data_IF_656228386588
#
_entry.id   IF_656228386588
#
_cell.length_a   1.000
_cell.length_b   1.000
_cell.length_c   1.000
_cell.angle_alpha   90.00
_cell.angle_beta   90.00
_cell.angle_gamma   90.00
#
_symmetry.space_group_name_H-M   'P 1'
#
loop_
_entity.id
_entity.type
_entity.pdbx_description
1 polymer ?
#
# COMPACT_ATOMS: atom_id res chain seq x y z
N UNK A 1 8.04 9.60 8.36
CA UNK A 1 8.87 7.60 8.19
C UNK A 1 8.75 7.54 6.87
N UNK A 2 9.67 6.63 6.11
CA UNK A 2 9.90 6.12 5.33
C UNK A 2 9.67 4.52 5.11
N UNK A 3 8.09 4.24 4.60
CA UNK A 3 7.63 2.92 4.37
C UNK A 3 7.65 2.23 3.11
N UNK A 4 8.26 0.81 3.36
CA UNK A 4 8.54 -0.02 2.15
C UNK A 4 7.25 -0.84 2.24
N UNK A 5 6.41 -0.76 0.99
CA UNK A 5 5.28 -1.58 0.72
C UNK A 5 5.54 -2.65 -0.32
N UNK A 6 5.11 -3.63 -0.32
CA UNK A 6 5.00 -5.15 -0.77
C UNK A 6 3.93 -5.15 -1.48
N UNK A 7 3.93 -4.85 -3.09
CA UNK A 7 3.54 -5.31 -4.14
C UNK A 7 2.97 -6.99 -4.65
N UNK A 8 1.03 -7.22 -4.09
CA UNK A 8 0.64 -8.44 -4.56
C UNK A 8 -0.07 -8.33 -5.28
N UNK A 9 -0.40 -9.59 -6.49
CA UNK A 9 -1.47 -9.45 -7.08
C UNK A 9 -1.33 -8.58 -8.28
N UNK A 10 -2.63 -7.82 -8.42
CA UNK A 10 -2.50 -6.78 -9.47
C UNK A 10 -1.23 -5.40 -9.44
N UNK A 11 -1.16 -5.13 -8.17
CA UNK A 11 0.20 -4.71 -7.93
C UNK A 11 1.09 -4.58 -8.45
N UNK A 12 1.23 -5.93 -8.66
CA UNK A 12 2.30 -6.67 -8.65
C UNK A 12 3.25 -6.16 -10.53
N UNK A 13 2.09 -6.09 -10.91
CA UNK A 13 2.43 -5.57 -12.68
C UNK A 13 2.79 -4.21 -12.39
N UNK A 14 2.42 -3.25 -11.85
CA UNK A 14 2.85 -1.71 -11.12
C UNK A 14 4.37 -1.56 -11.53
N UNK A 15 5.01 -2.33 -10.57
CA UNK A 15 6.49 -1.85 -10.45
C UNK A 15 7.00 -3.58 -10.54
N UNK A 16 8.12 -3.87 -11.52
CA UNK A 16 8.81 -4.89 -11.47
C UNK A 16 9.68 -5.36 -10.61
N UNK A 17 10.25 -4.51 -9.29
CA UNK A 17 10.51 -4.81 -7.97
C UNK A 17 9.73 -5.33 -7.26
N UNK A 18 8.08 -5.63 -7.11
CA UNK A 18 7.37 -5.65 -6.38
C UNK A 18 7.42 -5.18 -5.13
N UNK A 19 8.16 -3.70 -4.75
CA UNK A 19 8.00 -3.25 -3.58
C UNK A 19 7.84 -1.67 -4.07
N UNK A 20 7.05 -1.13 -3.75
CA UNK A 20 7.72 0.43 -3.46
C UNK A 20 8.00 1.38 -2.05
N UNK A 21 8.77 1.91 -1.71
CA UNK A 21 9.02 2.73 -1.38
C UNK A 21 8.53 4.43 -1.31
N UNK A 22 7.66 4.53 0.18
CA UNK A 22 6.45 6.27 0.07
C UNK A 22 7.40 6.91 1.49
N UNK A 23 7.74 8.66 1.58
CA UNK A 23 7.78 8.87 2.28
C UNK A 23 6.14 9.54 3.30
N UNK A 24 5.77 9.11 4.17
CA UNK A 24 4.90 9.36 5.32
C UNK A 24 4.32 10.39 6.39
N UNK A 25 4.40 11.34 6.33
CA UNK A 25 4.19 12.42 7.60
C UNK A 25 4.08 11.32 8.95
N UNK A 26 4.47 12.30 9.84
CA UNK A 26 3.92 11.67 11.21
C UNK A 26 3.39 12.40 11.67
N UNK A 27 2.75 12.49 12.52
CA UNK A 27 2.06 10.59 13.14
C UNK A 27 1.66 10.03 12.10
N UNK A 28 2.24 8.77 11.68
CA UNK A 28 1.69 8.11 10.56
C UNK A 28 0.64 7.29 10.55
N UNK A 29 -0.63 7.26 9.57
CA UNK A 29 -1.72 5.99 9.81
C UNK A 29 -1.82 5.28 8.15
N UNK A 30 -2.82 4.32 8.80
CA UNK A 30 -2.78 3.86 7.46
C UNK A 30 -3.48 4.49 6.02
N UNK A 31 -4.53 5.59 6.33
CA UNK A 31 -5.20 6.56 5.93
C UNK A 31 -4.54 7.37 5.09
N UNK A 32 -3.01 7.65 5.92
CA UNK A 32 -1.76 8.53 5.34
C UNK A 32 -1.29 7.97 4.37
N UNK A 33 -0.72 6.53 4.61
CA UNK A 33 -0.09 5.62 3.82
C UNK A 33 -0.84 5.53 2.31
N UNK A 34 -2.24 5.27 2.61
CA UNK A 34 -2.60 5.19 1.39
C UNK A 34 -3.02 6.23 0.37
N UNK A 35 -3.05 7.61 0.83
CA UNK A 35 -3.01 8.94 -0.01
C UNK A 35 -2.02 8.53 -0.88
N UNK A 36 -1.15 8.61 0.25
CA UNK A 36 0.71 8.57 -0.19
C UNK A 36 0.57 7.31 -1.55
N UNK A 37 0.12 6.62 -1.31
CA UNK A 37 0.27 4.98 -2.65
C UNK A 37 -0.66 5.61 -3.89
N UNK A 38 -1.96 5.98 -3.49
CA UNK A 38 -2.56 6.32 -4.31
C UNK A 38 -1.99 7.67 -5.30
N UNK A 39 -1.21 8.70 -4.67
CA UNK A 39 -0.78 9.42 -5.46
C UNK A 39 0.32 9.36 -6.19
N UNK A 40 1.15 7.99 -5.74
CA UNK A 40 2.40 7.63 -6.21
C UNK A 40 1.93 6.71 -7.46
N UNK A 41 0.72 6.18 -7.22
CA UNK A 41 0.37 4.91 -8.00
C UNK A 41 0.02 5.83 -9.53
N UNK A 42 -1.07 7.08 -9.59
CA UNK A 42 -1.54 8.01 -10.36
C UNK A 42 -0.03 8.82 -11.10
N UNK A 43 0.83 8.95 -10.23
CA UNK A 43 1.97 9.57 -11.16
C UNK A 43 3.03 9.17 -11.86
N UNK A 44 3.45 7.40 -11.68
CA UNK A 44 3.76 6.72 -11.89
C UNK A 44 3.93 5.34 -12.30
N UNK A 45 2.29 5.03 -12.10
CA UNK A 45 2.31 3.75 -12.91
C UNK A 45 0.64 3.93 -13.90
N UNK A 46 0.98 3.87 -15.12
CA UNK A 46 0.10 4.24 -16.14
C UNK A 46 -1.01 2.64 -16.06
N UNK A 47 -0.69 2.11 -15.21
CA UNK A 47 -2.28 0.53 -15.31
C UNK A 47 -2.44 0.82 -13.75
N UNK A 48 -2.57 1.83 -12.86
CA UNK A 48 -2.63 1.96 -11.88
C UNK A 48 -4.40 2.07 -11.94
N UNK A 49 -4.99 1.58 -10.92
CA UNK A 49 -6.33 1.44 -10.71
C UNK A 49 -6.74 2.46 -9.15
N UNK A 50 -7.11 3.66 -9.13
CA UNK A 50 -7.79 3.53 -7.51
C UNK A 50 -8.53 3.34 -7.21
N UNK A 51 -9.64 2.58 -7.87
CA UNK A 51 -11.02 1.96 -7.51
C UNK A 51 -10.21 0.45 -6.93
N UNK A 52 -9.44 0.13 -7.16
CA UNK A 52 -8.50 -1.38 -7.10
C UNK A 52 -8.36 -1.34 -5.50
N UNK A 53 -7.42 0.14 -5.57
CA UNK A 53 -6.52 0.55 -3.79
C UNK A 53 -8.07 0.97 -3.10
N UNK A 54 -9.05 1.45 -3.25
CA UNK A 54 -9.91 1.54 -2.27
C UNK A 54 -10.64 0.57 -1.98
N UNK A 55 -10.41 -0.95 -2.79
CA UNK A 55 -11.31 -2.39 -2.49
C UNK A 55 -9.98 -3.35 -1.66
N UNK A 56 -8.73 -2.32 -1.67
CA UNK A 56 -7.14 -3.22 -1.25
C UNK A 56 -7.14 -3.29 0.70
N UNK A 57 -6.73 -4.24 0.96
CA UNK A 57 -5.84 -3.72 2.94
C UNK A 57 -4.64 -3.71 2.81
N UNK A 58 -4.15 -2.98 3.94
CA UNK A 58 -2.70 -3.00 4.02
C UNK A 58 -2.41 -3.75 4.99
N UNK A 59 -1.74 -4.50 5.16
CA UNK A 59 -1.10 -5.58 6.23
C UNK A 59 0.02 -5.40 6.50
N UNK A 60 0.73 -5.63 7.93
CA UNK A 60 2.07 -6.05 8.93
C UNK A 60 2.28 -7.04 8.45
N UNK A 61 3.06 -7.86 8.70
CA UNK A 61 3.89 -9.18 9.05
C UNK A 61 2.96 -9.78 9.33
N UNK A 62 2.19 -9.82 10.46
CA UNK A 62 1.23 -10.45 11.23
C UNK A 62 0.00 -9.91 11.13
N UNK A 63 -1.05 -8.97 10.82
CA UNK A 63 -2.27 -8.61 10.94
C UNK A 63 -2.51 -7.64 9.79
N UNK A 64 -4.02 -7.34 9.00
CA UNK A 64 -4.22 -6.39 8.37
C UNK A 64 -4.64 -5.35 9.39
N UNK A 65 -4.33 -4.32 8.99
CA UNK A 65 -4.57 -2.63 9.04
C UNK A 65 -5.74 -1.96 8.91
N UNK A 66 -6.34 -1.91 9.76
CA UNK A 66 -7.41 -0.54 9.73
C UNK A 66 -6.71 0.87 9.66
N UNK A 67 -7.57 1.79 8.51
CA UNK A 67 -7.42 2.82 8.24
C UNK A 67 -6.95 3.71 9.40
N UNK A 68 -7.42 3.18 10.23
CA UNK A 68 -6.83 4.73 11.44
C UNK A 68 -6.40 4.00 12.23
N UNK A 69 -5.46 2.94 12.52
CA UNK A 69 -4.51 2.05 12.72
C UNK A 69 -2.69 3.10 12.45
N UNK A 70 -2.15 2.83 13.33
CA UNK A 70 -0.59 3.27 13.64
C UNK A 70 -0.33 2.38 12.60
N UNK A 71 1.01 2.98 11.46
CA UNK A 71 1.79 2.27 11.16
C UNK A 71 2.92 1.52 11.72
N UNK A 72 3.44 0.65 11.42
CA UNK A 72 4.43 -0.52 11.95
C UNK A 72 5.86 0.69 12.30
N UNK A 73 6.23 0.31 13.49
CA UNK A 73 7.74 1.60 13.85
C UNK A 73 8.86 0.75 13.00
N UNK A 74 8.81 -0.09 12.02
CA UNK A 74 9.35 -1.20 11.53
C UNK A 74 9.70 -0.62 9.66
N UNK A 75 8.54 0.01 8.70
CA UNK A 75 8.10 0.82 8.08
C UNK A 75 7.74 -0.28 7.45
N UNK A 76 7.01 -1.42 7.65
CA UNK A 76 7.06 -2.50 6.25
C UNK A 76 5.80 -2.85 6.99
N UNK A 77 5.32 -2.72 5.49
CA UNK A 77 3.71 -3.18 5.31
C UNK A 77 3.77 -3.71 3.63
N UNK A 78 2.39 -4.62 3.55
CA UNK A 78 2.06 -5.01 2.42
C UNK A 78 0.80 -4.64 2.22
N UNK A 79 0.67 -4.24 0.80
CA UNK A 79 -1.10 -4.09 -0.19
C UNK A 79 -1.35 -5.81 -0.55
N UNK A 80 -2.75 -5.47 -0.05
CA UNK A 80 -3.46 -6.89 -0.50
C UNK A 80 -4.71 -6.69 -1.23
N UNK A 81 -4.32 -6.40 -2.80
CA UNK A 81 -5.49 -6.27 -3.34
C UNK A 81 -6.82 -7.36 -3.41
N UNK A 82 -7.43 -7.44 -3.56
CA UNK A 82 -9.29 -8.19 -3.35
C UNK A 82 -8.64 -9.45 -4.52
N UNK A 83 -8.56 -10.94 -3.56
CA UNK A 83 -8.49 -11.98 -4.43
C UNK A 83 -9.83 -12.54 -5.04
N UNK A 84 -9.73 -12.84 -6.42
CA UNK A 84 -10.55 -13.45 -6.82
C UNK A 84 -10.56 -15.26 -6.65
N UNK A 85 -10.78 -15.18 -5.24
CA UNK A 85 -10.80 -16.25 -4.82
C UNK A 85 -12.26 -17.01 -4.50
N UNK A 86 -12.32 -18.35 -5.48
CA UNK A 86 -13.86 -18.84 -5.48
C UNK A 86 -13.75 -19.92 -4.19
#
# INVERSE_FOLDING_TARGET
>A
MKISISLYGAFRECDPRGSVELDVPEPAKVSDLRAAFEAHGLAHWPAFKPGLLAASVFASESTLLRENEALPANGRVAVLPPVSGG
#
